data_IF_731350073220
#
_entry.id   IF_731350073220
#
_cell.length_a   1.000
_cell.length_b   1.000
_cell.length_c   1.000
_cell.angle_alpha   90.00
_cell.angle_beta   90.00
_cell.angle_gamma   90.00
#
_symmetry.space_group_name_H-M   'P 1'
#
loop_
_entity.id
_entity.type
_entity.pdbx_description
1 polymer ?
#
# COMPACT_ATOMS: atom_id res chain seq x y z
N UNK A 1 14.62 -15.12 -12.44
CA UNK A 1 14.65 -14.76 -11.44
C UNK A 1 14.61 -16.24 -10.47
N UNK A 2 15.12 -15.26 -8.89
CA UNK A 2 15.28 -16.57 -7.57
C UNK A 2 14.08 -15.47 -6.66
N UNK A 3 14.42 -14.10 -6.52
CA UNK A 3 13.73 -14.15 -4.85
C UNK A 3 12.19 -12.59 -5.88
N UNK A 4 11.02 -12.47 -4.90
CA UNK A 4 10.51 -12.02 -5.09
C UNK A 4 10.40 -11.45 -3.80
N UNK A 5 10.27 -10.17 -3.50
CA UNK A 5 10.00 -8.95 -2.53
C UNK A 5 9.26 -8.10 -2.21
N UNK A 6 7.63 -8.24 -1.39
CA UNK A 6 7.17 -7.23 -1.18
C UNK A 6 7.62 -6.74 0.20
N UNK A 7 7.33 -5.46 -0.73
CA UNK A 7 7.44 -4.27 0.85
C UNK A 7 6.00 -4.10 1.00
N UNK A 8 6.16 -3.58 2.35
CA UNK A 8 4.72 -3.17 3.53
C UNK A 8 5.55 -2.84 5.10
N UNK A 9 4.17 -2.54 5.59
CA UNK A 9 4.25 -2.51 6.98
C UNK A 9 3.43 -3.76 7.79
N UNK A 10 3.83 -4.45 9.21
CA UNK A 10 3.10 -5.41 9.39
C UNK A 10 1.80 -4.95 10.22
N UNK A 11 0.58 -5.41 10.67
CA UNK A 11 -0.14 -5.52 11.75
C UNK A 11 -1.13 -4.73 10.95
N UNK A 12 -2.66 -4.96 11.44
CA UNK A 12 -3.53 -4.57 11.11
C UNK A 12 -3.71 -2.77 11.16
N UNK A 13 -3.05 -1.83 11.99
CA UNK A 13 -3.13 -0.76 10.97
C UNK A 13 -2.76 -0.53 9.30
N UNK A 14 -1.60 -0.90 9.01
CA UNK A 14 -1.12 -0.88 7.69
C UNK A 14 -2.02 -1.80 6.80
N UNK A 15 -2.69 -2.76 6.94
CA UNK A 15 -3.31 -3.87 6.06
C UNK A 15 -3.46 -2.74 4.71
N UNK A 16 -4.16 -2.07 5.43
CA UNK A 16 -4.69 -1.28 3.64
C UNK A 16 -4.22 0.39 3.33
N UNK A 17 -2.83 0.53 3.66
CA UNK A 17 -2.56 1.70 3.66
C UNK A 17 -1.62 1.66 1.67
N UNK A 18 -1.60 2.71 1.47
CA UNK A 18 -0.68 2.38 0.21
C UNK A 18 0.67 1.83 0.14
N UNK A 19 1.46 1.96 0.64
CA UNK A 19 2.72 1.53 1.66
C UNK A 19 2.52 0.23 1.69
N UNK A 20 1.27 -0.41 1.65
CA UNK A 20 1.46 -2.16 1.59
C UNK A 20 1.24 -2.55 -0.15
N UNK A 21 0.95 -2.01 -0.91
CA UNK A 21 0.82 -2.15 -2.00
C UNK A 21 1.72 -3.44 -2.78
N UNK A 22 2.99 -3.71 -2.54
CA UNK A 22 3.86 -4.57 -2.20
C UNK A 22 3.40 -6.12 -2.15
N UNK A 23 3.10 -5.89 -0.50
CA UNK A 23 2.48 -6.87 -0.29
C UNK A 23 1.32 -7.36 -0.71
N UNK A 24 0.30 -6.54 -0.97
CA UNK A 24 -1.10 -7.24 -1.72
C UNK A 24 -0.61 -7.79 -2.89
N UNK A 25 0.12 -7.05 -3.88
CA UNK A 25 0.60 -8.38 -5.11
C UNK A 25 0.92 -9.40 -4.68
N UNK A 26 2.48 -9.36 -3.74
CA UNK A 26 2.56 -10.83 -3.52
C UNK A 26 2.05 -12.02 -2.43
N UNK A 27 0.91 -11.23 -2.11
CA UNK A 27 0.05 -12.14 -1.22
C UNK A 27 -0.69 -12.80 -2.48
N UNK A 28 -1.58 -11.93 -3.48
CA UNK A 28 -2.35 -12.47 -4.20
C UNK A 28 -1.93 -13.24 -4.79
N UNK A 29 -0.39 -13.13 -5.52
CA UNK A 29 -0.12 -13.90 -6.36
C UNK A 29 0.70 -15.39 -5.93
N UNK A 30 0.80 -15.55 -4.30
CA UNK A 30 1.01 -16.34 -3.60
C UNK A 30 -0.44 -17.57 -3.33
N UNK A 31 -1.48 -16.56 -2.92
CA UNK A 31 -2.97 -16.96 -3.44
C UNK A 31 -3.16 -17.73 -4.91
N UNK A 32 -3.22 -17.24 -5.98
CA UNK A 32 -3.25 -17.56 -7.05
C UNK A 32 -2.70 -18.71 -7.54
N UNK A 33 -1.59 -18.83 -7.09
CA UNK A 33 -0.86 -20.40 -7.25
C UNK A 33 -0.25 -21.27 -6.45
N UNK A 34 -1.07 -20.77 -5.73
CA UNK A 34 -1.05 -22.09 -3.89
C UNK A 34 0.11 -21.93 -3.78
N UNK A 35 0.66 -20.96 -3.49
CA UNK A 35 2.27 -20.82 -2.38
C UNK A 35 1.61 -20.30 -1.14
N UNK A 36 2.36 -21.68 -0.06
CA UNK A 36 1.56 -20.81 1.13
C UNK A 36 2.75 -20.30 1.36
N UNK A 37 2.39 -19.07 2.34
CA UNK A 37 3.35 -18.06 2.69
C UNK A 37 2.97 -18.41 4.44
N UNK A 38 4.69 -18.90 4.87
CA UNK A 38 4.57 -19.28 6.60
C UNK A 38 5.27 -18.12 7.37
N UNK A 39 5.24 -18.15 8.06
CA UNK A 39 6.22 -16.95 9.25
C UNK A 39 7.21 -17.63 9.36
N UNK A 40 8.53 -16.65 8.90
CA UNK A 40 9.58 -17.61 9.48
C UNK A 40 10.44 -16.74 10.09
N UNK A 41 10.82 -17.25 11.58
CA UNK A 41 11.50 -16.48 12.79
C UNK A 41 13.12 -15.98 12.41
N UNK A 42 13.90 -16.61 11.66
CA UNK A 42 15.08 -16.73 11.15
C UNK A 42 15.08 -15.42 10.28
N UNK A 43 14.61 -15.68 9.17
CA UNK A 43 14.26 -14.79 8.35
C UNK A 43 13.40 -13.40 8.51
N UNK A 44 12.56 -13.21 9.74
CA UNK A 44 11.64 -12.29 10.19
C UNK A 44 10.52 -11.44 8.95
N UNK A 45 10.05 -12.65 8.65
CA UNK A 45 9.42 -12.57 7.35
C UNK A 45 7.98 -13.85 7.36
N UNK A 46 7.24 -13.03 5.99
CA UNK A 46 6.45 -14.54 5.63
C UNK A 46 7.30 -15.04 4.30
N UNK A 47 7.58 -16.27 3.92
CA UNK A 47 8.00 -17.02 3.45
C UNK A 47 7.23 -17.74 3.05
N UNK A 48 7.41 -17.95 1.52
CA UNK A 48 6.96 -19.11 0.43
C UNK A 48 8.45 -19.45 -0.21
N UNK A 49 7.91 -20.81 -0.72
CA UNK A 49 8.48 -21.13 -2.58
C UNK A 49 7.77 -21.82 -3.74
N UNK A 50 7.72 -20.99 -4.20
CA UNK A 50 6.52 -21.25 -5.71
C UNK A 50 7.29 -21.85 -6.41
N UNK A 51 7.03 -23.63 -5.97
CA UNK A 51 6.73 -24.53 -6.79
C UNK A 51 7.26 -24.62 -8.38
N UNK A 52 6.31 -24.28 -9.04
CA UNK A 52 6.78 -24.91 -10.50
C UNK A 52 8.12 -23.51 -10.95
N UNK A 53 8.22 -21.88 -10.19
CA UNK A 53 9.78 -22.02 -10.63
C UNK A 53 11.03 -21.56 -9.42
N UNK A 54 10.29 -22.66 -8.59
CA UNK A 54 11.43 -22.51 -7.42
C UNK A 54 11.60 -21.48 -6.75
N UNK A 55 11.14 -20.37 -7.07
CA UNK A 55 11.42 -18.70 -7.07
C UNK A 55 11.21 -18.51 -5.24
N UNK A 56 11.64 -18.16 -4.40
CA UNK A 56 11.07 -17.51 -3.27
C UNK A 56 10.19 -16.35 -3.12
N UNK A 57 9.23 -16.27 -1.95
CA UNK A 57 8.29 -15.00 -2.16
C UNK A 57 8.78 -14.97 -0.65
N UNK A 58 9.27 -13.14 -0.34
CA UNK A 58 9.18 -13.05 0.88
C UNK A 58 8.43 -11.73 1.08
N UNK A 59 7.98 -12.00 2.01
CA UNK A 59 7.48 -10.41 2.68
C UNK A 59 7.79 -9.91 4.35
N UNK A 60 8.99 -9.29 4.17
CA UNK A 60 8.94 -8.47 5.82
C UNK A 60 8.43 -8.50 6.69
N UNK A 61 8.36 -8.95 7.90
CA UNK A 61 7.86 -8.73 9.11
C UNK A 61 8.44 -7.79 10.03
N UNK A 62 8.85 -6.44 9.38
CA UNK A 62 9.65 -5.50 10.17
C UNK A 62 9.13 -4.55 9.73
N UNK A 63 9.22 -2.86 9.95
CA UNK A 63 9.09 -1.87 9.85
C UNK A 63 9.53 -1.66 8.55
N UNK A 64 8.64 -0.83 7.48
CA UNK A 64 9.32 -0.62 6.22
C UNK A 64 10.73 -0.12 5.97
N UNK A 65 11.01 0.86 7.05
CA UNK A 65 12.71 1.29 7.28
C UNK A 65 13.98 0.16 7.24
N UNK A 66 13.17 -0.98 7.88
CA UNK A 66 14.11 -1.89 8.18
C UNK A 66 13.88 -3.36 7.47
N UNK A 67 13.03 -2.73 6.01
CA UNK A 67 12.90 -4.37 5.28
C UNK A 67 14.36 -4.82 4.86
N UNK A 68 15.57 -4.33 4.69
CA UNK A 68 16.67 -4.80 4.02
C UNK A 68 17.29 -5.71 4.74
N UNK A 69 17.08 -6.05 5.99
CA UNK A 69 17.82 -6.78 7.21
C UNK A 69 17.08 -8.56 6.67
N UNK A 70 16.10 -8.36 6.46
CA UNK A 70 14.89 -9.96 6.16
C UNK A 70 15.73 -10.25 4.69
N UNK A 71 15.60 -9.53 3.79
CA UNK A 71 16.11 -9.66 1.78
C UNK A 71 16.92 -9.86 2.25
N UNK A 72 18.54 -9.08 3.03
CA UNK A 72 19.96 -9.61 2.86
C UNK A 72 19.99 -10.87 3.88
N UNK A 73 19.18 -11.37 4.60
CA UNK A 73 19.48 -12.48 5.19
C UNK A 73 18.84 -13.30 4.48
N UNK A 74 17.79 -13.28 3.71
CA UNK A 74 17.39 -14.30 2.65
C UNK A 74 18.14 -14.63 1.39
N UNK A 75 18.47 -13.19 1.24
CA UNK A 75 19.55 -13.44 -0.55
C UNK A 75 20.46 -14.21 0.41
N UNK A 76 21.39 -13.96 1.07
CA UNK A 76 22.96 -14.51 1.18
C UNK A 76 22.54 -16.20 2.10
N UNK A 77 21.52 -16.04 2.43
CA UNK A 77 21.70 -17.63 2.85
C UNK A 77 21.29 -18.67 1.87
N UNK A 78 20.56 -17.83 0.44
CA UNK A 78 20.49 -19.20 -0.87
C UNK A 78 20.94 -18.70 -1.74
N UNK A 79 22.31 -17.72 -1.43
CA UNK A 79 23.09 -17.32 -2.45
C UNK A 79 22.16 -16.58 -3.61
N UNK A 80 21.57 -16.01 -3.47
CA UNK A 80 20.84 -14.97 -4.58
C UNK A 80 21.37 -13.19 -4.47
N UNK A 81 21.70 -13.43 -6.03
CA UNK A 81 22.27 -12.32 -6.27
C UNK A 81 21.07 -11.12 -6.43
N UNK A 82 21.70 -9.92 -6.05
CA UNK A 82 20.65 -8.56 -6.50
C UNK A 82 20.44 -8.53 -7.76
N UNK A 83 20.55 -9.21 -9.23
CA UNK A 83 20.15 -8.99 -10.53
C UNK A 83 19.42 -10.20 -10.67
N UNK A 84 18.74 -10.84 -9.22
CA UNK A 84 18.00 -12.04 -9.74
C UNK A 84 16.95 -11.92 -8.10
N UNK A 85 16.55 -10.63 -7.79
CA UNK A 85 15.75 -10.24 -6.97
C UNK A 85 14.44 -9.44 -7.79
N UNK A 86 13.34 -9.34 -7.58
CA UNK A 86 12.48 -8.57 -7.80
C UNK A 86 11.70 -7.76 -6.84
N UNK A 87 11.96 -6.41 -6.27
CA UNK A 87 11.27 -5.73 -5.60
C UNK A 87 10.38 -5.12 -5.98
N UNK A 88 9.27 -5.25 -4.68
CA UNK A 88 7.84 -4.63 -5.42
C UNK A 88 7.26 -3.84 -4.66
N UNK A 89 7.21 -2.73 -4.79
CA UNK A 89 6.36 -1.39 -3.65
C UNK A 89 5.58 -0.48 -4.61
N UNK A 90 5.29 0.31 -3.28
CA UNK A 90 4.55 1.74 -3.88
C UNK A 90 5.54 2.51 -4.54
N UNK A 91 4.50 3.57 -5.32
CA UNK A 91 5.35 4.47 -6.20
C UNK A 91 4.82 5.63 -5.96
N UNK A 92 4.99 6.67 -5.90
CA UNK A 92 4.81 8.43 -5.27
C UNK A 92 4.48 9.34 -7.08
N UNK A 93 5.86 8.48 -8.16
CA UNK A 93 5.94 9.11 -9.08
C UNK A 93 4.77 8.51 -10.12
N UNK A 94 4.06 7.69 -10.10
CA UNK A 94 3.24 7.27 -10.60
C UNK A 94 1.98 7.05 -10.31
N UNK A 95 0.34 7.39 -10.81
CA UNK A 95 -0.74 7.72 -10.64
C UNK A 95 -1.35 6.47 -10.48
N UNK A 96 -2.55 6.21 -9.48
CA UNK A 96 -3.08 5.01 -9.82
C UNK A 96 -3.24 4.05 -10.95
N UNK A 97 -3.34 2.67 -10.63
CA UNK A 97 -3.60 2.45 -11.63
C UNK A 97 -2.06 2.43 -13.30
N UNK A 98 -1.15 2.61 -12.90
CA UNK A 98 0.18 2.54 -13.57
C UNK A 98 1.29 1.36 -13.05
N UNK A 99 1.68 0.05 -12.79
CA UNK A 99 2.62 -0.46 -12.87
C UNK A 99 3.54 -0.96 -13.95
N UNK A 100 4.78 -0.19 -13.41
CA UNK A 100 6.26 -0.36 -13.94
C UNK A 100 6.95 -1.44 -13.93
N UNK A 101 7.53 -2.55 -14.22
CA UNK A 101 8.68 -2.78 -14.45
C UNK A 101 10.27 -2.69 -15.18
N UNK A 102 11.19 -2.18 -13.69
CA UNK A 102 12.33 -1.50 -14.51
C UNK A 102 13.73 -2.48 -13.25
N UNK A 103 14.97 -2.47 -13.68
CA UNK A 103 16.18 -3.01 -13.06
C UNK A 103 17.26 -1.39 -12.90
N UNK A 104 17.39 -1.76 -11.76
CA UNK A 104 18.14 -0.72 -10.91
C UNK A 104 17.60 0.68 -10.33
N UNK A 105 17.88 1.63 -10.41
CA UNK A 105 17.59 3.26 -10.11
C UNK A 105 17.82 3.59 -8.52
N UNK A 106 16.83 4.91 -8.54
CA UNK A 106 17.32 6.15 -7.75
C UNK A 106 15.95 4.97 -6.87
N UNK A 107 16.37 5.60 -4.92
CA UNK A 107 15.28 4.71 -4.45
C UNK A 107 14.08 5.52 -4.34
N UNK A 108 14.12 6.85 -5.06
CA UNK A 108 12.58 7.91 -5.07
C UNK A 108 12.41 8.45 -3.37
N UNK A 109 13.04 8.60 -2.19
CA UNK A 109 12.58 8.46 -1.07
C UNK A 109 12.06 7.38 -0.45
N UNK A 110 11.70 6.01 -1.12
CA UNK A 110 11.29 5.26 -0.40
C UNK A 110 12.15 4.60 0.28
N UNK A 111 11.54 4.40 1.60
CA UNK A 111 12.84 4.12 2.97
C UNK A 111 13.26 2.57 3.12
N UNK A 112 12.42 1.71 2.64
CA UNK A 112 12.29 0.36 2.06
C UNK A 112 13.42 0.26 0.86
N UNK A 113 13.41 0.38 0.31
CA UNK A 113 14.62 0.49 -0.90
C UNK A 113 15.73 1.05 -0.55
N UNK A 114 15.68 2.40 0.06
CA UNK A 114 16.56 2.85 0.45
C UNK A 114 17.94 1.65 2.08
N UNK A 115 17.15 0.45 2.72
CA UNK A 115 17.40 -0.02 3.53
C UNK A 115 18.15 -1.26 3.02
N UNK A 116 17.16 -1.40 2.04
CA UNK A 116 17.44 -2.59 1.04
C UNK A 116 18.69 -2.42 0.29
N UNK A 117 18.94 -1.38 -0.52
CA UNK A 117 19.77 -1.21 -1.42
C UNK A 117 21.18 -0.95 -0.43
N UNK A 118 21.38 -0.37 0.87
CA UNK A 118 22.54 -0.11 1.67
C UNK A 118 22.94 -1.05 2.18
N UNK A 119 22.00 -2.52 2.64
CA UNK A 119 22.40 -3.59 3.23
C UNK A 119 23.03 -4.22 1.86
N UNK A 120 22.57 -4.57 0.66
CA UNK A 120 22.61 -5.87 -0.33
C UNK A 120 24.13 -4.56 -0.75
N UNK A 121 24.59 -3.19 -0.54
CA UNK A 121 25.76 -2.63 -1.03
C UNK A 121 25.62 -2.67 -2.64
N UNK A 122 24.40 -2.47 -3.38
CA UNK A 122 24.01 -2.70 -4.59
C UNK A 122 22.15 -1.84 -5.11
N UNK A 123 22.01 -1.16 -6.30
CA UNK A 123 21.12 -0.83 -6.50
C UNK A 123 20.33 -2.01 -7.67
N UNK A 124 21.12 -2.75 -8.40
CA UNK A 124 21.31 -3.77 -9.43
C UNK A 124 19.86 -4.84 -9.30
N UNK A 125 18.68 -4.37 -8.43
CA UNK A 125 18.21 -5.61 -8.17
C UNK A 125 16.80 -4.54 -9.22
N UNK A 126 15.99 -5.76 -9.77
CA UNK A 126 14.50 -5.44 -10.33
C UNK A 126 13.52 -5.09 -9.88
N UNK A 127 12.61 -3.83 -9.92
CA UNK A 127 11.68 -3.41 -9.39
C UNK A 127 10.28 -3.49 -10.09
N UNK A 128 9.52 -3.77 -9.16
CA UNK A 128 8.03 -3.90 -9.76
C UNK A 128 7.57 -2.44 -9.03
N UNK A 129 7.38 -1.29 -9.78
CA UNK A 129 6.50 -0.20 -9.08
C UNK A 129 4.92 -0.05 -9.27
N UNK A 130 4.41 0.08 -8.46
CA UNK A 130 3.13 0.24 -8.08
C UNK A 130 2.49 1.45 -8.43
N UNK A 131 2.30 2.51 -8.82
CA UNK A 131 1.50 3.61 -8.77
C UNK A 131 0.36 4.04 -8.07
N UNK A 132 0.79 4.69 -6.91
CA UNK A 132 -0.20 4.92 -5.67
C UNK A 132 -1.32 6.60 -6.20
N UNK A 133 -0.41 7.35 -6.51
CA UNK A 133 -0.32 8.84 -6.82
C UNK A 133 0.47 10.02 -6.11
N UNK A 134 0.79 11.18 -6.04
CA UNK A 134 1.45 11.48 -5.11
C UNK A 134 0.38 13.18 -4.64
N UNK A 135 0.14 13.44 -3.46
CA UNK A 135 -0.31 14.09 -2.85
C UNK A 135 -0.40 15.44 -3.02
N UNK A 136 0.88 15.79 -4.30
CA UNK A 136 0.85 17.36 -4.52
C UNK A 136 2.18 17.58 -3.83
N UNK A 137 2.02 17.97 -2.21
CA UNK A 137 2.98 18.39 -1.64
C UNK A 137 4.04 17.58 -1.09
N UNK A 138 5.42 17.84 -1.25
CA UNK A 138 6.75 17.01 -0.96
C UNK A 138 6.63 16.50 0.38
N UNK A 139 6.09 17.62 2.03
CA UNK A 139 6.05 16.96 3.11
C UNK A 139 4.76 16.07 3.13
N UNK A 140 3.80 16.38 2.95
CA UNK A 140 2.84 14.96 2.64
C UNK A 140 2.76 13.88 2.39
N UNK A 141 4.10 13.50 1.62
CA UNK A 141 4.12 12.23 1.20
C UNK A 141 4.01 10.92 2.61
N UNK A 142 5.26 10.88 3.18
CA UNK A 142 5.30 10.11 4.66
C UNK A 142 3.79 10.00 5.23
N UNK A 143 2.92 10.72 4.92
CA UNK A 143 1.47 10.45 5.83
C UNK A 143 0.66 9.93 4.69
N UNK A 144 0.51 10.18 3.65
CA UNK A 144 0.10 10.10 2.34
C UNK A 144 -0.31 8.73 2.17
N UNK A 145 1.07 7.69 2.27
CA UNK A 145 1.87 6.36 1.71
C UNK A 145 1.02 5.43 3.12
N UNK A 146 1.05 6.34 4.15
CA UNK A 146 0.32 5.48 5.84
C UNK A 146 -1.08 5.65 5.78
N UNK A 147 -1.86 6.54 4.68
CA UNK A 147 -3.60 6.36 4.35
C UNK A 147 -3.64 4.95 3.65
N UNK A 148 -4.86 5.21 3.58
CA UNK A 148 -5.82 3.93 3.00
C UNK A 148 -5.91 5.14 1.43
N UNK A 149 -6.13 4.35 -0.12
CA UNK A 149 -6.49 5.10 -1.03
C UNK A 149 -8.22 4.97 -0.65
N UNK A 150 -8.21 6.24 -1.51
CA UNK A 150 -9.34 5.98 -1.98
C UNK A 150 -10.33 4.89 -2.64
N UNK A 151 -11.51 4.76 -2.40
CA UNK A 151 -12.19 3.99 -3.47
C UNK A 151 -12.02 3.75 -4.77
N UNK A 152 -11.52 4.77 -5.72
CA UNK A 152 -11.56 5.18 -7.13
C UNK A 152 -10.19 4.75 -6.73
N UNK A 153 -9.21 5.28 -6.10
CA UNK A 153 -7.44 5.10 -6.23
C UNK A 153 -7.71 3.57 -5.97
N UNK A 154 -7.87 3.05 -5.42
CA UNK A 154 -8.38 1.32 -4.76
C UNK A 154 -8.19 0.65 -5.92
N UNK A 155 -8.91 0.93 -6.48
CA UNK A 155 -9.86 0.09 -7.92
C UNK A 155 -8.87 0.25 -8.79
N UNK A 156 -7.96 1.42 -9.27
CA UNK A 156 -7.11 1.33 -10.18
C UNK A 156 -5.67 0.64 -9.50
N UNK A 157 -5.36 0.83 -8.36
CA UNK A 157 -4.34 -0.07 -7.98
C UNK A 157 -4.76 -1.30 -7.99
N UNK A 158 -5.77 -1.97 -7.83
CA UNK A 158 -5.71 -3.28 -7.95
C UNK A 158 -5.88 -3.64 -9.29
N UNK A 159 -6.62 -2.49 -9.82
CA UNK A 159 -6.08 -3.37 -11.52
C UNK A 159 -4.92 -3.70 -12.14
N UNK A 160 -3.72 -2.40 -11.55
CA UNK A 160 -2.23 -2.26 -11.74
C UNK A 160 -1.86 -3.76 -11.36
N UNK A 161 -2.34 -3.85 -10.07
CA UNK A 161 -1.39 -5.21 -9.42
C UNK A 161 -2.22 -6.58 -10.56
N UNK A 162 -3.81 -6.58 -10.65
CA UNK A 162 -3.74 -7.67 -11.58
C UNK A 162 -3.17 -7.53 -12.70
N UNK A 163 -2.97 -6.31 -13.40
CA UNK A 163 -1.82 -6.40 -15.10
C UNK A 163 -0.26 -6.79 -14.69
N UNK A 164 -0.27 -6.82 -13.78
CA UNK A 164 1.24 -6.92 -13.09
C UNK A 164 1.58 -8.28 -12.82
N UNK A 165 0.08 -9.33 -12.35
CA UNK A 165 -0.21 -10.43 -11.86
C UNK A 165 0.05 -11.36 -12.95
N UNK A 166 -0.08 -11.07 -14.41
CA UNK A 166 -0.45 -11.47 -15.30
C UNK A 166 0.63 -11.83 -16.43
N UNK A 167 2.19 -10.75 -15.64
CA UNK A 167 3.05 -10.70 -16.44
C UNK A 167 4.11 -11.37 -15.23
N UNK A 168 3.45 -11.65 -14.11
CA UNK A 168 4.50 -11.79 -13.40
C UNK A 168 5.30 -12.99 -14.18
N UNK A 169 4.62 -14.48 -14.22
CA UNK A 169 5.10 -15.78 -14.44
C UNK A 169 6.08 -15.65 -15.59
N UNK A 170 5.97 -14.46 -16.54
CA UNK A 170 7.25 -14.66 -17.74
C UNK A 170 8.28 -13.76 -17.04
N UNK A 171 8.40 -13.14 -15.91
CA UNK A 171 9.48 -12.70 -15.69
C UNK A 171 10.30 -13.53 -14.52
N UNK A 172 9.59 -14.70 -13.90
CA UNK A 172 10.07 -15.87 -13.11
C UNK A 172 10.42 -16.53 -13.77
N UNK A 173 10.07 -16.82 -14.98
CA UNK A 173 10.81 -17.90 -16.02
C UNK A 173 11.93 -17.22 -16.54
N UNK A 174 12.20 -16.15 -16.29
CA UNK A 174 13.28 -15.30 -17.05
C UNK A 174 13.23 -13.89 -17.72
N UNK A 175 12.08 -14.41 -18.79
CA UNK A 175 11.57 -13.31 -19.69
C UNK A 175 11.42 -11.86 -19.12
N UNK A 176 12.10 -11.10 -18.52
CA UNK A 176 11.78 -9.93 -17.98
C UNK A 176 11.63 -8.78 -19.09
N UNK A 177 12.38 -8.94 -20.29
CA UNK A 177 11.99 -8.06 -21.31
C UNK A 177 10.63 -8.22 -22.12
N UNK A 178 10.11 -9.49 -22.27
CA UNK A 178 8.67 -9.58 -22.64
C UNK A 178 7.84 -9.25 -21.66
N UNK A 179 7.78 -9.50 -19.93
CA UNK A 179 7.17 -8.89 -19.22
C UNK A 179 7.02 -7.76 -19.15
N UNK A 180 8.15 -6.53 -19.23
CA UNK A 180 8.08 -5.42 -19.28
C UNK A 180 7.52 -4.84 -20.69
N UNK A 181 7.60 -5.61 -21.97
CA UNK A 181 6.76 -4.80 -23.04
C UNK A 181 4.95 -5.13 -22.95
N UNK A 182 4.79 -6.30 -22.28
CA UNK A 182 3.36 -6.60 -22.26
C UNK A 182 2.75 -5.50 -21.05
N UNK A 183 3.42 -5.60 -19.92
CA UNK A 183 2.81 -4.67 -19.11
C UNK A 183 3.10 -3.14 -19.36
N UNK A 184 4.08 -2.85 -19.68
CA UNK A 184 3.51 -1.33 -20.18
C UNK A 184 3.11 -0.73 -21.81
N UNK A 185 2.95 -1.59 -22.36
CA UNK A 185 1.84 -1.73 -23.43
C UNK A 185 0.49 -1.73 -23.36
N UNK A 186 0.08 -2.33 -22.25
CA UNK A 186 -1.36 -2.40 -21.58
C UNK A 186 -1.37 -1.31 -20.81
N UNK A 187 -0.44 -0.64 -20.08
CA UNK A 187 -0.54 0.76 -19.82
C UNK A 187 -0.84 1.69 -20.85
N UNK A 188 -0.09 1.83 -21.68
CA UNK A 188 0.12 2.65 -22.87
C UNK A 188 -1.40 2.93 -23.88
N UNK A 189 -1.97 1.66 -23.63
CA UNK A 189 -3.68 1.21 -24.38
C UNK A 189 -4.62 2.01 -23.63
N UNK A 190 -4.46 2.19 -21.76
CA UNK A 190 -5.61 2.42 -21.12
C UNK A 190 -5.21 4.04 -20.88
N UNK A 191 -3.98 4.48 -20.94
CA UNK A 191 -4.35 5.95 -21.14
C UNK A 191 -4.69 6.62 -22.32
N UNK A 192 -4.03 6.17 -23.16
CA UNK A 192 -4.95 6.37 -24.80
C UNK A 192 -6.54 5.88 -25.14
N UNK A 193 -6.73 5.01 -24.59
CA UNK A 193 -8.78 4.91 -24.14
C UNK A 193 -9.46 5.88 -23.11
N UNK A 194 -8.46 6.53 -22.37
CA UNK A 194 -9.07 7.39 -21.23
C UNK A 194 -8.95 9.04 -21.78
N UNK A 195 -7.86 8.79 -22.58
CA UNK A 195 -7.65 10.40 -23.24
C UNK A 195 -9.05 10.42 -24.22
N UNK A 196 -9.52 9.36 -25.11
CA UNK A 196 -10.49 9.72 -25.69
C UNK A 196 -11.79 9.76 -25.45
N UNK A 197 -12.47 9.14 -23.81
CA UNK A 197 -13.51 9.02 -23.81
C UNK A 197 -13.84 10.47 -23.58
N UNK A 198 -14.90 10.96 -23.96
CA UNK A 198 -15.48 12.80 -23.66
C UNK A 198 -15.94 12.76 -22.50
N UNK A 199 -15.47 13.78 -21.54
CA UNK A 199 -15.72 14.65 -20.47
C UNK A 199 -17.26 15.13 -20.54
N UNK A 200 -18.25 13.74 -20.15
CA UNK A 200 -19.62 14.17 -20.18
C UNK A 200 -19.89 14.96 -19.19
N UNK A 201 -20.10 16.54 -19.45
CA UNK A 201 -20.39 17.38 -18.75
C UNK A 201 -22.37 17.01 -17.99
N UNK A 202 -22.17 17.38 -16.58
CA UNK A 202 -23.04 17.47 -16.03
C UNK A 202 -24.46 18.35 -16.50
N UNK A 203 -25.00 18.35 -17.12
CA UNK A 203 -25.88 19.11 -17.66
C UNK A 203 -27.16 19.99 -17.02
N UNK A 204 -27.26 20.96 -16.52
CA UNK A 204 -28.26 22.01 -16.24
C UNK A 204 -29.21 21.01 -16.49
N UNK A 205 -30.29 21.28 -15.22
CA UNK A 205 -31.69 21.02 -15.51
C UNK A 205 -32.45 22.07 -16.09
N UNK A 206 -32.86 21.37 -17.24
CA UNK A 206 -33.75 22.43 -18.29
C UNK A 206 -34.99 23.15 -16.90
N UNK A 207 -35.04 24.96 -17.66
CA UNK A 207 -36.08 25.40 -16.42
C UNK A 207 -37.66 24.98 -17.02
N UNK A 208 -38.41 24.73 -16.48
CA UNK A 208 -40.07 24.49 -16.80
C UNK A 208 -40.86 26.07 -16.33
N UNK A 209 -41.16 26.55 -17.18
CA UNK A 209 -42.18 27.48 -17.10
C UNK A 209 -43.93 27.67 -16.66
N UNK A 210 -44.03 28.53 -16.43
CA UNK A 210 -45.58 28.74 -15.43
C UNK A 210 -46.70 28.26 -15.94
N UNK A 211 -47.78 28.12 -15.63
CA UNK A 211 -49.15 28.26 -16.37
C UNK A 211 -49.64 29.10 -14.80
N UNK A 212 -50.52 29.82 -15.20
CA UNK A 212 -51.00 30.91 -14.57
C UNK A 212 -52.74 30.44 -13.24
N UNK A 213 -52.97 31.51 -13.04
CA UNK A 213 -53.59 31.15 -11.68
C UNK A 213 -55.34 30.66 -11.69
N UNK A 214 -55.77 29.99 -10.85
CA UNK A 214 -56.94 30.55 -10.15
C UNK A 214 -57.44 30.14 -8.75
N UNK A 215 -58.12 30.15 -7.99
CA UNK A 215 -58.70 30.30 -6.65
C UNK A 215 -58.00 29.84 -5.30
N UNK A 216 -58.29 31.12 -4.35
CA UNK A 216 -57.95 31.13 -2.67
C UNK A 216 -59.90 30.68 -2.28
N UNK A 217 -60.17 30.76 -1.61
CA UNK A 217 -59.42 30.65 0.91
C UNK A 217 -59.79 29.30 0.75
N UNK A 218 -59.25 29.35 2.18
CA UNK A 218 -59.31 30.19 3.80
C UNK A 218 -58.90 29.43 4.24
N UNK A 219 -57.81 30.29 5.50
CA UNK A 219 -57.70 29.97 6.80
C UNK A 219 -57.79 28.81 7.82
N UNK A 220 -56.77 28.66 8.47
CA UNK A 220 -56.75 28.99 9.88
C UNK A 220 -55.05 28.93 10.72
N UNK A 221 -54.69 29.95 11.07
CA UNK A 221 -54.06 30.20 12.95
C UNK A 221 -53.36 29.01 13.61
N UNK A 222 -52.82 29.27 13.90
CA UNK A 222 -52.11 30.42 14.88
C UNK A 222 -51.07 29.73 15.75
N UNK A 223 -49.89 30.27 16.64
CA UNK A 223 -49.16 30.05 17.90
C UNK A 223 -47.69 29.06 17.51
N UNK A 224 -46.33 30.27 17.87
CA UNK A 224 -46.06 30.73 18.67
C UNK A 224 -45.30 30.06 19.20
N UNK A 225 -44.11 30.27 18.74
CA UNK A 225 -42.69 29.94 19.68
C UNK A 225 -42.32 29.95 21.58
N UNK A 226 -41.53 29.51 21.97
CA UNK A 226 -40.12 29.15 21.80
C UNK A 226 -39.73 28.15 23.43
N UNK A 227 -38.63 27.79 23.79
CA UNK A 227 -38.08 27.77 24.88
C UNK A 227 -36.22 27.08 24.37
N UNK A 228 -35.83 28.02 25.33
CA UNK A 228 -34.24 28.22 25.21
C UNK A 228 -33.18 26.73 26.14
N UNK A 229 -32.16 26.80 26.00
CA UNK A 229 -31.04 26.61 26.91
C UNK A 229 -31.01 25.31 27.28
N UNK A 230 -30.28 24.77 26.85
CA UNK A 230 -28.54 24.65 28.30
C UNK A 230 -27.53 23.45 27.87
N UNK A 231 -26.34 23.61 27.26
CA UNK A 231 -25.08 22.51 27.81
C UNK A 231 -24.38 23.66 28.46
N UNK A 232 -23.52 23.19 29.16
CA UNK A 232 -22.84 21.79 29.12
C UNK A 232 -22.64 21.49 31.03
N UNK A 233 -22.14 20.61 31.28
CA UNK A 233 -21.54 20.27 32.20
C UNK A 233 -20.94 19.14 32.92
N UNK A 234 -19.22 18.85 32.59
CA UNK A 234 -18.64 17.19 33.08
C UNK A 234 -18.10 18.22 34.49
N UNK A 235 -17.48 16.85 35.33
CA UNK A 235 -16.10 16.80 36.22
C UNK A 235 -16.17 15.28 35.75
N UNK A 236 -15.19 14.69 36.41
CA UNK A 236 -13.54 15.18 37.20
C UNK A 236 -12.32 13.83 36.55
N UNK A 237 -11.41 14.54 36.79
CA UNK A 237 -9.75 13.84 37.02
C UNK A 237 -9.65 12.56 37.80
N UNK A 238 -9.32 12.09 37.84
CA UNK A 238 -8.88 11.36 39.15
C UNK A 238 -7.53 9.76 38.52
N UNK A 239 -6.35 10.55 38.87
CA UNK A 239 -4.91 10.05 38.38
C UNK A 239 -4.89 8.94 39.56
N UNK A 240 -4.12 8.19 38.74
CA UNK A 240 -2.99 6.99 39.79
C UNK A 240 -1.90 6.48 39.68
N UNK A 241 -1.23 7.15 39.79
CA UNK A 241 0.36 6.89 40.00
C UNK A 241 0.55 6.33 40.85
N UNK A 242 0.87 4.77 41.01
CA UNK A 242 1.60 4.22 42.15
C UNK A 242 2.29 2.98 41.99
N UNK A 243 3.33 3.06 41.58
CA UNK A 243 4.30 1.88 41.86
C UNK A 243 4.75 0.22 41.25
N UNK A 244 5.13 0.62 40.35
CA UNK A 244 5.78 -0.59 39.13
C UNK A 244 7.41 -0.73 39.71
N UNK A 245 7.66 -0.18 40.99
CA UNK A 245 9.10 -0.10 41.04
C UNK A 245 9.54 -0.50 42.22
N UNK A 246 8.60 -1.40 43.04
CA UNK A 246 8.73 -2.10 43.79
C UNK A 246 8.92 -3.98 43.62
N UNK A 247 8.63 -4.22 42.19
CA UNK A 247 8.36 -5.61 41.59
C UNK A 247 9.95 -5.85 40.84
N UNK A 248 10.85 -5.16 40.83
CA UNK A 248 12.15 -5.41 40.12
C UNK A 248 13.17 -5.49 40.60
N UNK A 249 12.95 -5.43 41.75
CA UNK A 249 14.61 -5.52 42.90
C UNK A 249 14.46 -6.84 42.92
N UNK A 250 13.06 -7.71 43.36
CA UNK A 250 13.45 -8.96 44.44
C UNK A 250 13.81 -10.15 43.24
N UNK A 251 14.01 -10.04 41.73
CA UNK A 251 14.19 -11.36 40.89
C UNK A 251 15.64 -11.70 40.42
N UNK A 252 16.59 -11.13 40.67
CA UNK A 252 18.35 -11.56 40.36
C UNK A 252 19.55 -10.73 41.71
N UNK A 253 20.00 -12.00 42.05
CA UNK A 253 21.21 -11.22 43.08
C UNK A 253 22.28 -11.35 41.61
N UNK A 254 23.81 -11.19 42.03
CA UNK A 254 24.85 -10.84 41.26
C UNK A 254 25.33 -12.33 40.87
N UNK A 255 25.52 -12.19 39.93
CA UNK A 255 26.84 -13.18 38.88
C UNK A 255 27.80 -12.27 38.48
N UNK A 256 28.57 -11.91 39.28
CA UNK A 256 30.19 -11.24 38.90
C UNK A 256 31.33 -11.89 38.68
N UNK A 257 31.64 -12.85 38.01
CA UNK A 257 32.66 -13.20 38.10
C UNK A 257 32.88 -14.56 36.75
#
# INVERSE_FOLDING_TARGET
MKLVVGLGNPGKKYERTRHNAGFWLVERFAAQTGTVLRKDAKFQALVGRHEPTGVWLLLPQCYMNSSGRPVQMLAGFFKISPAEMLVVHDDLDFVPGVAKIKQGGGIAGHNGLRDISTRLGSHDYWRLRIGIGHPGDRQAGSDYVLDRPSPEDRVEIDAAIGRALEVLPLALAGDLQGAMLKLHTQEKAQQETETIAPAAKPGKPPRAEKPAQTGKPQQAEKLEQPVQTAQPEAPVIAEKKSTLKSLFKKLMPDMKK
#
